data_IF_616939665108
#
_entry.id   IF_616939665108
#
_cell.length_a   1.000
_cell.length_b   1.000
_cell.length_c   1.000
_cell.angle_alpha   90.00
_cell.angle_beta   90.00
_cell.angle_gamma   90.00
#
_symmetry.space_group_name_H-M   'P 1'
#
loop_
_entity.id
_entity.type
_entity.pdbx_description
1 polymer ?
#
# COMPACT_ATOMS: atom_id res chain seq x y z
N UNK A 1 -6.07 -7.21 -16.00
CA UNK A 1 -5.11 -7.51 -15.57
C UNK A 1 -4.21 -6.45 -15.03
N UNK A 2 -3.88 -5.25 -16.01
CA UNK A 2 -3.43 -4.48 -14.87
C UNK A 2 -3.92 -3.47 -13.29
N UNK A 3 -4.93 -3.51 -13.52
CA UNK A 3 -5.34 -2.71 -11.78
C UNK A 3 -4.79 -4.28 -10.85
N UNK A 4 -5.39 -5.61 -10.75
CA UNK A 4 -4.56 -6.20 -9.85
C UNK A 4 -3.09 -6.11 -10.01
N UNK A 5 -2.83 -6.35 -11.09
CA UNK A 5 -1.07 -5.86 -10.87
C UNK A 5 -0.87 -4.56 -10.57
N UNK A 6 -1.28 -3.82 -10.78
CA UNK A 6 -1.15 -2.45 -10.00
C UNK A 6 -1.06 -2.63 -8.39
N UNK A 7 -2.38 -3.33 -7.95
CA UNK A 7 -2.76 -3.41 -6.25
C UNK A 7 -1.71 -4.20 -6.03
N UNK A 8 -0.82 -5.34 -6.66
CA UNK A 8 0.01 -6.00 -5.70
C UNK A 8 1.47 -5.52 -5.76
N UNK A 9 2.16 -4.63 -6.81
CA UNK A 9 2.97 -3.83 -6.90
C UNK A 9 2.94 -2.53 -6.06
N UNK A 10 1.82 -2.30 -5.73
CA UNK A 10 1.19 -1.17 -4.67
C UNK A 10 1.95 -1.50 -3.48
N UNK A 11 1.68 -3.10 -3.16
CA UNK A 11 1.85 -3.38 -1.97
C UNK A 11 3.15 -3.70 -1.28
N UNK A 12 3.88 -3.95 -2.57
CA UNK A 12 5.63 -4.37 -2.20
C UNK A 12 5.66 -2.69 -1.78
N UNK A 13 5.60 -1.98 -2.97
CA UNK A 13 6.32 -0.58 -2.14
C UNK A 13 6.18 -0.08 -1.15
N UNK A 14 4.86 -0.15 -0.90
CA UNK A 14 4.20 0.36 0.41
C UNK A 14 4.68 -0.29 2.39
N UNK A 15 4.75 -1.73 1.47
CA UNK A 15 5.16 -2.55 2.92
C UNK A 15 6.85 -1.99 3.22
N UNK A 16 7.34 -2.09 1.86
CA UNK A 16 9.31 -1.64 1.90
C UNK A 16 9.46 -0.75 2.44
N UNK A 17 8.44 0.43 1.62
CA UNK A 17 8.42 2.06 2.53
C UNK A 17 8.12 2.06 4.07
N UNK A 18 7.52 1.28 4.07
CA UNK A 18 6.92 1.44 5.76
C UNK A 18 7.90 1.11 6.78
N UNK A 19 8.58 -0.16 6.39
CA UNK A 19 10.22 -0.69 6.85
C UNK A 19 10.97 0.37 6.88
N UNK A 20 10.94 1.01 6.07
CA UNK A 20 12.21 1.66 5.70
C UNK A 20 11.51 3.12 6.81
N UNK A 21 10.87 3.03 6.53
CA UNK A 21 9.96 4.89 7.20
C UNK A 21 10.32 4.36 8.71
N UNK A 22 9.83 3.54 9.38
CA UNK A 22 10.17 2.62 10.65
C UNK A 22 11.56 2.94 11.11
N UNK A 23 12.49 2.72 10.15
CA UNK A 23 13.73 2.27 10.01
C UNK A 23 15.01 3.53 10.19
N UNK A 24 13.76 4.87 10.02
CA UNK A 24 14.81 6.00 9.43
C UNK A 24 15.31 6.60 10.73
N UNK A 25 16.16 7.10 10.42
CA UNK A 25 17.20 8.29 11.64
C UNK A 25 16.01 9.45 11.81
N UNK A 26 15.39 9.83 10.81
CA UNK A 26 14.03 10.99 11.41
C UNK A 26 13.21 10.16 11.81
N UNK A 27 12.81 9.02 12.11
CA UNK A 27 11.09 8.89 12.61
C UNK A 27 11.01 8.65 13.76
N UNK A 28 11.93 8.45 14.64
CA UNK A 28 12.07 9.06 15.87
C UNK A 28 12.99 10.28 16.69
N UNK A 29 12.45 10.48 17.57
CA UNK A 29 12.97 11.90 18.80
C UNK A 29 14.22 11.14 19.48
N UNK A 30 15.28 12.07 20.19
CA UNK A 30 15.39 11.25 21.31
C UNK A 30 15.07 10.52 22.37
N UNK A 31 14.09 10.78 22.48
CA UNK A 31 12.89 10.17 23.91
C UNK A 31 12.02 9.53 23.05
N UNK A 32 12.41 8.89 22.33
CA UNK A 32 11.41 8.09 21.82
C UNK A 32 10.11 7.87 20.93
N UNK A 33 9.47 9.18 20.79
CA UNK A 33 8.51 9.81 20.56
C UNK A 33 8.33 10.23 19.07
N UNK A 34 7.37 9.51 18.56
CA UNK A 34 7.58 9.78 16.90
C UNK A 34 7.30 11.38 16.20
N UNK A 35 8.39 11.57 15.42
CA UNK A 35 8.19 13.05 14.50
C UNK A 35 7.28 13.29 13.35
N UNK A 36 7.47 14.65 13.54
CA UNK A 36 6.19 15.10 12.53
C UNK A 36 6.14 14.40 11.07
N UNK A 37 8.12 14.49 10.92
CA UNK A 37 8.17 13.34 9.89
C UNK A 37 7.50 12.27 9.38
N UNK A 38 7.61 11.29 10.39
CA UNK A 38 7.29 9.80 10.93
C UNK A 38 5.93 9.72 10.90
N UNK A 39 4.93 10.58 11.47
CA UNK A 39 3.51 10.86 11.59
C UNK A 39 2.59 11.05 10.18
N UNK A 40 3.20 12.20 9.40
CA UNK A 40 2.89 12.37 7.71
C UNK A 40 3.27 11.25 7.14
N UNK A 41 4.11 11.15 6.76
CA UNK A 41 4.66 9.63 6.00
C UNK A 41 3.77 8.53 6.43
N UNK A 42 3.66 8.26 7.74
CA UNK A 42 2.97 6.71 8.25
C UNK A 42 1.28 7.19 7.64
N UNK A 43 0.90 8.16 7.87
CA UNK A 43 -0.93 8.38 7.42
C UNK A 43 -0.46 8.34 5.61
N UNK A 44 0.49 8.84 5.12
CA UNK A 44 0.55 9.25 3.65
C UNK A 44 0.72 7.40 3.22
N UNK A 45 1.61 6.58 3.93
CA UNK A 45 1.69 5.30 3.56
C UNK A 45 0.48 4.08 3.46
N UNK A 46 -0.52 4.07 5.08
CA UNK A 46 -1.76 3.39 5.18
C UNK A 46 -2.88 4.29 3.85
N UNK A 47 -2.86 5.61 3.82
CA UNK A 47 -4.11 5.70 3.05
C UNK A 47 -3.51 5.19 1.51
N UNK A 48 -2.30 5.31 1.22
CA UNK A 48 -1.95 4.72 -0.21
C UNK A 48 -1.93 3.33 -0.27
N UNK A 49 -1.58 2.64 0.94
CA UNK A 49 -1.94 1.12 0.82
C UNK A 49 -3.18 0.72 0.57
N UNK A 50 -4.28 1.49 1.68
CA UNK A 50 -5.73 1.20 1.34
C UNK A 50 -6.13 1.64 -0.19
N UNK A 51 -5.66 2.60 -1.16
CA UNK A 51 -6.04 2.78 -1.89
C UNK A 51 -6.23 1.71 -3.08
N UNK A 52 -3.99 1.72 -3.01
CA UNK A 52 -3.59 0.56 -3.89
C UNK A 52 -4.37 -1.16 -3.44
N UNK A 53 -4.57 -1.31 -1.93
CA UNK A 53 -5.79 -2.17 -2.09
C UNK A 53 -7.27 -2.57 -2.75
N UNK A 54 -8.27 -1.77 -2.51
CA UNK A 54 -9.29 -1.43 -3.26
C UNK A 54 -8.66 -1.33 -4.81
N UNK A 55 -8.12 -0.76 -5.49
CA UNK A 55 -7.52 -1.09 -6.94
C UNK A 55 -7.40 -2.23 -7.08
N UNK A 56 -6.99 -3.08 -6.40
CA UNK A 56 -6.32 -4.53 -6.82
C UNK A 56 -7.31 -5.44 -6.46
N UNK A 57 -8.49 -4.96 -5.47
CA UNK A 57 -9.84 -6.17 -5.28
C UNK A 57 -10.31 -5.84 -6.38
N UNK A 58 -10.87 -4.08 -7.25
CA UNK A 58 -11.62 -4.17 -8.10
C UNK A 58 -10.93 -5.00 -9.42
N UNK A 59 -9.70 -4.55 -9.28
CA UNK A 59 -8.87 -5.56 -10.81
C UNK A 59 -9.62 -7.23 -10.47
N UNK A 60 -9.55 -7.71 -9.44
CA UNK A 60 -9.57 -9.06 -9.29
C UNK A 60 -10.57 -9.48 -9.45
N UNK A 61 -12.00 -8.38 -8.61
CA UNK A 61 -13.30 -8.90 -9.29
C UNK A 61 -13.58 -8.90 -10.50
N UNK A 62 -13.18 -7.65 -11.21
CA UNK A 62 -13.31 -7.95 -12.93
C UNK A 62 -12.63 -8.98 -13.53
N UNK A 63 -11.72 -9.63 -13.30
CA UNK A 63 -11.10 -10.90 -13.46
C UNK A 63 -11.91 -12.02 -13.59
N UNK A 64 -12.04 -11.92 -12.39
CA UNK A 64 -13.18 -13.36 -11.62
C UNK A 64 -14.64 -13.14 -12.55
N UNK A 65 -15.17 -11.97 -12.64
CA UNK A 65 -16.67 -11.77 -13.21
C UNK A 65 -16.49 -11.62 -15.32
N UNK A 66 -15.07 -11.74 -15.76
CA UNK A 66 -15.18 -12.61 -16.78
C UNK A 66 -15.01 -14.51 -17.37
N UNK A 67 -15.44 -15.14 -16.41
CA UNK A 67 -14.81 -16.47 -16.59
C UNK A 67 -15.95 -16.70 -17.63
N UNK A 68 -15.74 -17.15 -19.26
CA UNK A 68 -16.52 -17.28 -20.26
C UNK A 68 -17.88 -18.19 -19.37
N UNK A 69 -19.05 -17.74 -19.71
CA UNK A 69 -20.30 -18.27 -19.96
C UNK A 69 -19.91 -19.28 -21.16
N UNK A 70 -19.41 -20.85 -20.78
CA UNK A 70 -19.29 -21.86 -21.48
C UNK A 70 -21.11 -21.81 -22.44
N UNK A 71 -20.30 -21.20 -23.49
CA UNK A 71 -22.05 -21.64 -24.35
C UNK A 71 -21.59 -23.06 -24.98
#
# INVERSE_FOLDING_TARGET
>A
MFLTAFGVWSWIIWITFAKNLWDSDRAWAADGSPTAYFIVHAVLTVVSFVLGTVIGVIGWRALRARRPQSA
#
